data_IF_734422091044
#
_entry.id   IF_734422091044
#
_cell.length_a   1.000
_cell.length_b   1.000
_cell.length_c   1.000
_cell.angle_alpha   90.00
_cell.angle_beta   90.00
_cell.angle_gamma   90.00
#
_symmetry.space_group_name_H-M   'P 1'
#
loop_
_entity.id
_entity.type
_entity.pdbx_description
1 polymer ?
#
# COMPACT_ATOMS: atom_id res chain seq x y z
N UNK A 1 26.14 -54.71 23.96
CA UNK A 1 27.03 -53.52 22.65
C UNK A 1 26.14 -53.72 21.74
N UNK A 2 26.03 -52.12 21.73
CA UNK A 2 25.01 -51.60 19.85
C UNK A 2 24.42 -50.59 20.79
N UNK A 3 25.54 -49.68 21.20
CA UNK A 3 24.62 -48.00 20.80
C UNK A 3 24.49 -47.46 19.79
N UNK A 4 23.45 -47.00 19.64
CA UNK A 4 23.85 -45.86 18.63
C UNK A 4 22.59 -46.23 17.32
N UNK A 5 21.84 -45.53 16.77
CA UNK A 5 20.90 -44.91 16.10
C UNK A 5 19.82 -44.23 16.63
N UNK A 6 19.43 -43.68 17.50
CA UNK A 6 18.22 -42.84 17.75
C UNK A 6 18.66 -41.13 18.11
N UNK A 7 19.61 -40.84 17.10
CA UNK A 7 19.71 -39.10 17.01
C UNK A 7 20.00 -38.32 15.52
N UNK A 8 19.20 -38.58 14.70
CA UNK A 8 18.60 -37.64 13.53
C UNK A 8 17.42 -36.89 13.01
N UNK A 9 16.31 -36.98 14.03
CA UNK A 9 15.16 -36.53 13.66
C UNK A 9 14.37 -35.63 14.12
N UNK A 10 15.72 -34.41 14.87
CA UNK A 10 15.32 -33.54 15.76
C UNK A 10 16.02 -32.37 15.30
N UNK A 11 16.20 -32.18 13.60
CA UNK A 11 17.15 -30.86 12.97
C UNK A 11 16.24 -30.63 12.01
N UNK A 12 14.59 -30.68 11.82
CA UNK A 12 14.29 -29.89 10.76
C UNK A 12 12.96 -28.74 10.89
N UNK A 13 13.11 -28.69 12.64
CA UNK A 13 12.33 -28.25 12.91
C UNK A 13 12.08 -26.35 13.54
N UNK A 14 13.46 -25.76 12.42
CA UNK A 14 14.23 -24.30 12.96
C UNK A 14 14.18 -24.05 11.43
N UNK A 15 13.38 -24.01 10.13
CA UNK A 15 13.46 -23.04 9.19
C UNK A 15 12.31 -22.82 8.96
N UNK A 16 10.81 -22.80 9.79
CA UNK A 16 9.42 -22.23 10.18
C UNK A 16 9.86 -20.40 10.04
N UNK A 17 10.89 -19.88 9.64
CA UNK A 17 10.60 -18.51 9.95
C UNK A 17 9.39 -18.25 9.06
N UNK A 18 8.71 -17.99 10.23
CA UNK A 18 7.20 -17.72 9.60
C UNK A 18 7.51 -16.43 9.13
N UNK A 19 8.07 -15.58 7.74
CA UNK A 19 7.93 -14.34 7.38
C UNK A 19 6.37 -14.85 6.79
N UNK A 20 5.23 -14.47 7.49
CA UNK A 20 4.37 -14.44 6.63
C UNK A 20 4.36 -12.86 6.21
N UNK A 21 5.06 -12.61 5.17
CA UNK A 21 4.44 -11.09 4.47
C UNK A 21 3.38 -11.72 3.58
N UNK A 22 2.55 -11.36 4.12
CA UNK A 22 1.20 -11.53 3.43
C UNK A 22 0.89 -10.18 2.24
N UNK A 23 1.23 -10.79 0.87
CA UNK A 23 1.21 -10.07 0.42
C UNK A 23 -0.16 -9.69 -0.01
N UNK A 24 -0.57 -8.49 0.69
CA UNK A 24 -1.81 -8.33 0.33
C UNK A 24 -1.74 -7.20 -0.84
N UNK A 25 -2.55 -7.89 -1.68
CA UNK A 25 -2.56 -6.69 -3.02
C UNK A 25 -3.31 -5.93 -2.84
N UNK A 26 -3.59 -4.90 -3.84
CA UNK A 26 -3.66 -3.73 -3.71
C UNK A 26 -4.91 -3.32 -2.93
N UNK A 27 -5.24 -2.70 -2.03
CA UNK A 27 -6.62 -2.27 -1.06
C UNK A 27 -6.92 -1.17 -1.47
N UNK A 28 -7.98 -1.15 -1.31
CA UNK A 28 -8.61 0.37 -1.94
C UNK A 28 -9.92 0.44 -1.49
N UNK A 29 -9.72 1.63 -0.93
CA UNK A 29 -11.46 2.61 -0.57
C UNK A 29 -11.26 3.70 -0.63
N UNK A 30 -12.84 4.18 -0.62
CA UNK A 30 -14.02 5.28 -1.18
C UNK A 30 -14.40 5.88 -0.15
N UNK A 31 -14.15 6.77 -0.16
CA UNK A 31 -14.69 8.16 1.23
C UNK A 31 -16.26 8.76 0.50
N UNK A 32 -16.23 8.43 -0.67
CA UNK A 32 -17.37 9.38 -1.63
C UNK A 32 -17.81 7.91 -2.70
N UNK A 33 -18.74 7.71 -2.94
CA UNK A 33 -19.53 6.68 -4.13
C UNK A 33 -19.30 6.97 -5.16
N UNK A 34 -19.40 8.27 -5.22
CA UNK A 34 -18.76 8.88 -6.76
C UNK A 34 -17.87 8.30 -7.65
N UNK A 35 -16.82 7.83 -7.32
CA UNK A 35 -15.63 7.21 -7.79
C UNK A 35 -14.78 5.87 -8.00
N UNK A 36 -16.00 4.95 -7.60
CA UNK A 36 -15.54 3.56 -7.40
C UNK A 36 -14.67 3.41 -8.71
N UNK A 37 -15.35 3.42 -10.04
CA UNK A 37 -15.19 2.68 -10.99
C UNK A 37 -13.38 3.09 -11.48
N UNK A 38 -13.11 4.24 -11.02
CA UNK A 38 -11.63 5.15 -11.28
C UNK A 38 -11.04 4.41 -10.50
N UNK A 39 -11.23 4.16 -9.17
CA UNK A 39 -10.34 3.41 -8.34
C UNK A 39 -9.96 1.91 -8.48
N UNK A 40 -10.87 1.46 -8.94
CA UNK A 40 -10.65 -0.17 -9.91
C UNK A 40 -9.54 0.27 -10.73
N UNK A 41 -9.66 1.17 -11.43
CA UNK A 41 -8.66 0.91 -12.80
C UNK A 41 -7.28 1.71 -12.20
N UNK A 42 -7.37 2.54 -11.34
CA UNK A 42 -5.75 2.69 -10.42
C UNK A 42 -5.58 1.60 -9.87
N UNK A 43 -6.49 0.60 -9.20
CA UNK A 43 -5.96 -0.68 -8.49
C UNK A 43 -5.20 -1.46 -9.21
N UNK A 44 -6.00 -1.85 -10.42
CA UNK A 44 -5.39 -3.10 -11.28
C UNK A 44 -4.33 -2.50 -11.80
N UNK A 45 -4.09 -1.10 -12.64
CA UNK A 45 -2.75 -0.91 -12.76
C UNK A 45 -1.84 -0.74 -12.02
N UNK A 46 -1.63 -0.26 -10.94
CA UNK A 46 -0.89 -0.54 -9.51
C UNK A 46 -0.50 -1.67 -9.01
N UNK A 47 -1.30 -2.65 -9.15
CA UNK A 47 -1.04 -4.15 -8.79
C UNK A 47 0.09 -4.98 -10.15
N UNK A 48 -0.13 -4.23 -11.33
CA UNK A 48 0.41 -4.99 -12.59
C UNK A 48 1.94 -4.14 -12.45
N UNK A 49 2.39 -3.00 -11.95
CA UNK A 49 3.55 -2.21 -11.99
C UNK A 49 4.31 -3.61 -10.88
N UNK A 50 5.11 -4.19 -11.48
CA UNK A 50 6.18 -5.19 -11.19
C UNK A 50 6.78 -4.91 -10.26
N UNK A 51 7.31 -3.46 -10.32
CA UNK A 51 8.31 -2.66 -9.36
C UNK A 51 7.58 -2.64 -7.74
N UNK A 52 5.92 -2.51 -7.48
CA UNK A 52 5.49 -2.53 -6.17
C UNK A 52 5.00 -3.93 -5.89
N UNK A 53 4.78 -4.63 -4.56
CA UNK A 53 4.63 -5.36 -3.90
C UNK A 53 2.79 -5.12 -3.70
N UNK A 54 2.94 -4.07 -2.57
CA UNK A 54 1.71 -3.37 -1.89
C UNK A 54 1.36 -2.49 -2.21
N UNK A 55 0.07 -2.02 -2.32
CA UNK A 55 -0.67 -0.39 -2.32
C UNK A 55 -1.44 -0.05 -1.60
N UNK A 56 -2.03 1.28 -1.54
CA UNK A 56 -3.21 1.86 -0.67
C UNK A 56 -3.69 2.82 -1.53
N UNK A 57 -4.93 2.45 -1.95
CA UNK A 57 -5.62 3.79 -2.61
C UNK A 57 -6.83 4.01 -2.21
N UNK A 58 -7.26 5.40 -1.34
CA UNK A 58 -7.96 5.82 -0.65
C UNK A 58 -8.31 7.46 -1.69
N UNK A 59 -9.71 7.72 -2.31
CA UNK A 59 -9.87 8.42 -3.21
C UNK A 59 -11.32 9.39 -2.02
N UNK A 60 -11.05 10.99 -2.74
CA UNK A 60 -11.89 11.43 -1.22
C UNK A 60 -12.28 12.64 -2.64
N UNK A 61 -13.69 13.20 -2.86
CA UNK A 61 -13.77 13.97 -3.96
C UNK A 61 -13.58 14.29 -5.13
N UNK A 62 -12.10 15.24 -4.81
CA UNK A 62 -11.30 15.50 -6.03
C UNK A 62 -9.78 15.43 -5.25
N UNK A 63 -9.70 14.61 -4.52
CA UNK A 63 -8.27 14.09 -3.98
C UNK A 63 -8.05 12.58 -3.58
N UNK A 64 -6.68 11.97 -4.03
CA UNK A 64 -6.36 11.07 -4.38
C UNK A 64 -5.49 10.67 -3.65
N UNK A 65 -5.37 9.70 -2.50
CA UNK A 65 -3.67 9.25 -1.68
C UNK A 65 -3.64 7.84 -2.17
N UNK A 66 -2.17 8.01 -2.88
CA UNK A 66 -1.87 6.74 -3.51
C UNK A 66 -0.41 6.66 -2.15
N UNK A 67 -0.48 5.29 -2.19
CA UNK A 67 0.51 4.71 -1.30
C UNK A 67 1.05 3.32 -1.00
N UNK A 68 2.57 3.34 -1.51
CA UNK A 68 3.04 1.97 -2.03
C UNK A 68 4.31 1.55 -1.73
N UNK A 69 4.37 -0.03 -1.31
CA UNK A 69 5.73 -0.58 -1.60
C UNK A 69 6.41 -0.87 -2.33
N UNK A 70 7.47 -0.70 -2.70
CA UNK A 70 8.80 -1.03 -3.69
C UNK A 70 9.41 -2.08 -2.93
N UNK A 71 9.06 -3.36 -4.29
CA UNK A 71 10.28 -4.43 -3.94
C UNK A 71 11.55 -4.06 -3.95
N UNK A 72 12.39 -4.70 -2.82
CA UNK A 72 14.17 -4.14 -2.48
C UNK A 72 14.42 -4.12 -3.71
N UNK A 73 14.63 -5.18 -4.93
CA UNK A 73 15.16 -5.10 -6.07
C UNK A 73 15.14 -3.84 -6.75
N UNK A 74 14.07 -2.88 -6.45
CA UNK A 74 13.81 -1.70 -7.09
C UNK A 74 13.79 -0.65 -6.56
N UNK A 75 14.65 -0.56 -5.51
CA UNK A 75 14.70 0.58 -4.20
C UNK A 75 15.68 1.56 -5.15
N UNK A 76 16.76 0.98 -5.71
CA UNK A 76 17.59 2.03 -6.45
C UNK A 76 16.88 3.02 -7.58
N UNK A 77 15.90 2.77 -7.82
CA UNK A 77 14.93 3.64 -8.87
C UNK A 77 13.74 4.13 -8.64
N UNK A 78 13.71 4.08 -6.96
CA UNK A 78 12.11 4.94 -6.65
C UNK A 78 11.68 5.93 -7.19
N UNK A 79 12.54 6.74 -7.23
CA UNK A 79 12.64 8.27 -7.99
C UNK A 79 12.04 8.22 -9.24
N UNK A 80 12.34 7.28 -10.22
CA UNK A 80 11.83 6.94 -11.44
C UNK A 80 10.51 6.62 -11.53
N UNK A 81 9.97 5.46 -10.50
CA UNK A 81 9.33 4.72 -10.27
C UNK A 81 7.72 5.70 -9.91
N UNK A 82 8.47 6.74 -9.17
CA UNK A 82 7.25 7.77 -8.62
C UNK A 82 7.16 8.75 -10.04
N UNK A 83 8.18 9.04 -10.50
CA UNK A 83 7.76 9.56 -12.02
C UNK A 83 6.70 9.17 -13.08
N UNK A 84 7.26 8.15 -12.94
CA UNK A 84 6.10 7.45 -14.20
C UNK A 84 5.05 7.01 -13.52
N UNK A 85 4.72 6.76 -12.17
CA UNK A 85 3.71 6.68 -11.74
C UNK A 85 2.41 8.23 -12.04
N UNK A 86 3.27 9.35 -11.45
CA UNK A 86 3.08 10.52 -11.32
C UNK A 86 2.97 11.11 -12.66
N UNK A 87 2.91 10.45 -13.68
CA UNK A 87 3.14 10.77 -15.31
C UNK A 87 1.71 10.20 -15.48
N UNK A 88 1.58 9.45 -15.17
CA UNK A 88 0.75 7.96 -15.55
C UNK A 88 -0.58 8.90 -14.79
N UNK A 89 -1.00 9.06 -13.76
CA UNK A 89 -1.87 9.69 -12.80
C UNK A 89 -2.53 10.60 -13.30
N UNK A 90 -1.35 11.69 -13.85
CA UNK A 90 -2.00 13.38 -14.51
C UNK A 90 -2.49 13.42 -15.34
N UNK A 91 -1.79 12.39 -16.61
CA UNK A 91 -2.51 11.95 -17.89
C UNK A 91 -3.75 11.47 -17.67
N UNK A 92 -3.71 10.55 -16.99
CA UNK A 92 -5.14 9.62 -16.92
C UNK A 92 -6.48 10.67 -16.30
N UNK A 93 -6.08 11.17 -14.93
CA UNK A 93 -6.51 11.66 -14.20
C UNK A 93 -6.49 13.29 -13.48
N UNK A 94 -6.54 14.25 -14.62
CA UNK A 94 -5.99 15.67 -14.73
C UNK A 94 -6.63 16.28 -13.37
N UNK A 95 -8.03 16.46 -13.49
CA UNK A 95 -8.61 16.91 -12.35
C UNK A 95 -8.38 16.66 -11.03
N UNK A 96 -7.68 15.34 -10.64
CA UNK A 96 -7.84 14.88 -9.60
C UNK A 96 -6.15 15.61 -8.37
N UNK A 97 -6.50 16.09 -7.56
CA UNK A 97 -5.55 16.41 -7.08
C UNK A 97 -4.55 14.78 -5.96
N UNK A 98 -3.19 14.50 -6.90
CA UNK A 98 -2.40 13.10 -7.07
C UNK A 98 -1.77 13.43 -5.55
N UNK A 99 -1.30 12.31 -4.57
CA UNK A 99 -0.41 12.48 -3.50
C UNK A 99 -0.26 10.95 -3.76
N UNK A 100 1.34 10.89 -3.93
CA UNK A 100 2.14 9.78 -4.32
C UNK A 100 2.78 9.49 -3.27
N UNK A 101 2.73 8.51 -2.33
CA UNK A 101 4.16 8.06 -2.01
C UNK A 101 4.62 6.95 -1.47
N UNK A 102 6.19 6.50 -1.47
CA UNK A 102 6.59 5.59 -1.18
C UNK A 102 7.01 5.77 0.36
N UNK A 103 6.87 6.22 0.72
CA UNK A 103 7.53 6.26 2.55
C UNK A 103 6.86 4.91 3.12
N UNK A 104 7.35 4.49 3.91
CA UNK A 104 6.74 2.73 4.43
C UNK A 104 5.68 3.83 5.68
N UNK A 105 5.66 4.77 6.36
CA UNK A 105 4.77 5.51 7.49
C UNK A 105 3.33 5.50 6.52
N UNK A 106 3.64 6.52 5.90
CA UNK A 106 2.83 7.20 4.90
C UNK A 106 1.49 5.83 4.58
N UNK A 107 2.61 4.87 4.23
CA UNK A 107 1.68 3.31 3.78
C UNK A 107 0.99 3.18 4.74
N UNK A 108 1.86 2.94 6.40
CA UNK A 108 0.98 2.31 7.68
C UNK A 108 0.05 3.07 7.70
N UNK A 109 0.12 4.35 7.38
CA UNK A 109 -1.37 5.05 8.46
C UNK A 109 -2.33 5.12 7.52
N UNK A 110 -2.29 5.24 6.10
CA UNK A 110 -3.48 4.87 4.67
C UNK A 110 -3.44 3.22 4.91
N UNK A 111 -2.92 2.36 5.01
CA UNK A 111 -3.65 1.56 5.59
C UNK A 111 -4.49 1.39 6.83
N UNK A 112 -4.33 1.55 7.60
CA UNK A 112 -4.93 2.07 8.76
C UNK A 112 -6.25 2.65 8.68
N UNK A 113 -6.13 3.82 7.66
CA UNK A 113 -7.67 4.55 6.80
C UNK A 113 -8.38 3.41 6.46
N UNK A 114 -7.92 2.76 5.60
CA UNK A 114 -8.74 1.64 4.34
C UNK A 114 -9.26 0.50 5.38
N UNK A 115 -8.55 0.49 6.22
CA UNK A 115 -9.44 -0.60 7.59
C UNK A 115 -10.08 -0.10 7.98
N UNK A 116 -10.17 1.11 8.48
CA UNK A 116 -10.97 1.76 8.93
C UNK A 116 -12.57 1.34 8.46
N UNK A 117 -12.47 2.62 7.32
CA UNK A 117 -13.89 2.29 5.90
C UNK A 117 -13.65 0.98 5.63
N UNK A 118 -13.45 -0.30 5.93
CA UNK A 118 -13.73 -1.32 5.15
C UNK A 118 -14.48 -1.87 6.58
N UNK A 119 -14.02 -1.58 7.41
CA UNK A 119 -15.04 -2.03 8.85
C UNK A 119 -16.01 -1.15 9.36
N UNK A 120 -16.01 0.02 8.42
CA UNK A 120 -17.36 1.40 8.54
C UNK A 120 -17.35 1.36 9.98
N UNK A 121 -15.91 1.69 10.78
CA UNK A 121 -15.59 1.93 11.73
C UNK A 121 -15.57 3.52 12.32
N UNK A 122 -15.57 4.04 10.93
CA UNK A 122 -15.11 5.77 11.03
C UNK A 122 -16.15 6.15 10.13
N UNK A 123 -16.81 8.08 10.30
CA UNK A 123 -17.51 8.60 9.99
C UNK A 123 -16.72 9.51 8.88
N UNK A 124 -17.12 9.84 7.61
CA UNK A 124 -16.65 10.29 6.68
C UNK A 124 -16.06 11.39 6.86
N UNK A 125 -16.27 12.40 7.53
CA UNK A 125 -16.11 13.27 7.95
C UNK A 125 -14.87 12.84 8.96
N UNK A 126 -14.61 11.86 9.89
CA UNK A 126 -13.84 11.67 10.57
C UNK A 126 -12.48 11.15 9.17
N UNK A 127 -12.73 10.47 8.49
CA UNK A 127 -12.35 9.69 7.30
C UNK A 127 -11.46 10.96 6.09
N UNK A 128 -12.38 11.77 6.26
CA UNK A 128 -11.59 13.42 5.42
C UNK A 128 -10.38 13.50 6.64
N UNK A 129 -10.88 13.73 7.59
CA UNK A 129 -9.72 14.40 8.27
C UNK A 129 -8.77 13.58 8.91
N UNK A 130 -8.67 12.39 8.75
CA UNK A 130 -7.53 10.78 9.15
C UNK A 130 -6.51 11.60 7.43
N UNK A 131 -7.22 11.55 6.18
CA UNK A 131 -6.52 11.75 5.01
C UNK A 131 -5.63 12.46 5.02
N UNK A 132 -6.47 14.07 5.14
CA UNK A 132 -5.93 14.77 5.45
C UNK A 132 -4.75 15.40 6.32
N UNK A 133 -4.53 14.63 7.52
CA UNK A 133 -3.76 14.29 8.38
C UNK A 133 -2.17 13.62 7.91
N UNK A 134 -2.48 12.47 6.86
CA UNK A 134 -1.77 11.62 6.04
C UNK A 134 -0.59 12.62 5.02
N UNK A 135 -1.61 13.03 4.01
CA UNK A 135 -1.06 14.05 2.90
C UNK A 135 -0.37 15.51 4.12
N UNK A 136 -0.66 15.76 5.26
CA UNK A 136 -0.26 16.48 5.69
C UNK A 136 1.39 16.13 6.14
N UNK A 137 1.32 15.13 6.56
CA UNK A 137 2.39 14.28 7.41
C UNK A 137 3.62 13.86 6.01
N UNK A 138 2.74 13.54 5.05
CA UNK A 138 3.62 13.56 3.90
C UNK A 138 4.34 14.56 3.40
N UNK A 139 4.13 15.73 3.70
CA UNK A 139 4.24 17.31 3.35
C UNK A 139 5.86 17.39 4.52
N UNK A 140 5.80 17.22 5.74
CA UNK A 140 6.55 17.41 6.61
C UNK A 140 7.95 16.50 6.17
N UNK A 141 7.69 14.98 5.64
CA UNK A 141 8.60 14.21 5.39
C UNK A 141 9.90 14.83 4.57
N UNK A 142 9.01 15.19 3.65
CA UNK A 142 9.77 15.54 2.14
C UNK A 142 10.48 17.41 2.06
#
# INVERSE_FOLDING_TARGET
MKKGLIVVILISSILSGCVLFEEKGASHAVIHTSQEETITQIAERLEDTKELYDTVVIAADSSLLISYKVKHLYRFDMKGIEKDLEAWLKDQYPDQEITLSSDYKIFLESFQLFEKLSQKNISEKEALSEMKKIISLKNELT
#
